data_IF_030640485830
#
_entry.id   IF_030640485830
#
_cell.length_a   1.000
_cell.length_b   1.000
_cell.length_c   1.000
_cell.angle_alpha   90.00
_cell.angle_beta   90.00
_cell.angle_gamma   90.00
#
_symmetry.space_group_name_H-M   'P 1'
#
loop_
_entity.id
_entity.type
_entity.pdbx_description
1 polymer ?
#
# COMPACT_ATOMS: atom_id res chain seq x y z
N UNK A 1 13.22 8.21 -12.08
CA UNK A 1 12.90 8.12 -10.67
C UNK A 1 13.20 6.53 -9.89
N UNK A 2 13.70 6.37 -9.05
CA UNK A 2 13.72 5.03 -8.90
C UNK A 2 12.27 4.70 -8.31
N UNK A 3 12.31 2.90 -8.10
CA UNK A 3 11.21 2.52 -7.57
C UNK A 3 11.03 3.02 -6.48
N UNK A 4 12.07 2.74 -5.42
CA UNK A 4 12.32 3.24 -3.97
C UNK A 4 11.34 4.79 -4.13
N UNK A 5 11.77 5.44 -4.50
CA UNK A 5 11.40 7.19 -4.46
C UNK A 5 9.95 6.91 -5.27
N UNK A 6 9.50 6.15 -6.19
CA UNK A 6 7.77 6.62 -6.63
C UNK A 6 7.56 5.84 -5.34
N UNK A 7 7.39 4.52 -4.64
CA UNK A 7 6.66 3.86 -3.79
C UNK A 7 7.11 5.21 -2.45
N UNK A 8 7.67 5.62 -1.61
CA UNK A 8 8.15 6.47 -1.00
C UNK A 8 6.92 7.76 -1.14
N UNK A 9 6.55 8.55 -2.16
CA UNK A 9 6.19 9.21 -2.62
C UNK A 9 4.51 9.23 -2.43
N UNK A 10 4.10 7.86 -3.03
CA UNK A 10 3.04 7.24 -3.00
C UNK A 10 2.48 7.46 -1.50
N UNK A 11 3.58 7.09 -0.68
CA UNK A 11 2.91 6.86 0.57
C UNK A 11 2.81 8.40 1.62
N UNK A 12 3.55 9.10 1.01
CA UNK A 12 4.38 10.76 1.23
C UNK A 12 2.65 11.53 1.14
N UNK A 13 1.87 11.32 -0.02
CA UNK A 13 0.96 11.70 0.35
C UNK A 13 -0.11 11.60 1.29
N UNK A 14 0.02 10.55 1.73
CA UNK A 14 -1.03 10.22 2.88
C UNK A 14 -0.49 10.04 4.42
N UNK A 15 1.10 10.85 4.34
CA UNK A 15 1.75 11.28 5.46
C UNK A 15 2.40 9.96 6.23
N UNK A 16 2.39 9.11 5.59
CA UNK A 16 3.11 7.82 6.02
C UNK A 16 4.69 7.58 4.94
N UNK A 17 5.53 7.77 6.60
CA UNK A 17 6.69 7.27 6.08
C UNK A 17 7.20 6.10 6.38
N UNK A 18 7.57 5.44 4.92
CA UNK A 18 8.22 3.83 4.77
C UNK A 18 9.55 4.01 5.77
N UNK A 19 9.65 2.76 6.25
CA UNK A 19 11.22 2.40 6.63
C UNK A 19 11.65 1.44 5.29
N UNK A 20 13.16 1.77 5.40
CA UNK A 20 13.54 0.88 4.54
C UNK A 20 13.57 -0.61 4.54
N UNK A 21 12.87 -1.55 5.44
CA UNK A 21 12.56 -2.76 5.70
C UNK A 21 10.72 -2.91 4.88
N UNK A 22 10.05 -1.90 5.20
CA UNK A 22 9.12 -1.83 4.03
C UNK A 22 8.95 -1.64 2.74
N UNK A 23 10.03 -0.81 2.20
CA UNK A 23 10.75 -0.72 0.65
C UNK A 23 10.74 -2.02 0.28
N UNK A 24 11.81 -2.43 1.10
CA UNK A 24 12.10 -3.83 0.63
C UNK A 24 11.48 -4.95 0.09
N UNK A 25 10.37 -5.13 1.30
CA UNK A 25 9.49 -6.12 1.03
C UNK A 25 8.41 -5.92 -0.03
N UNK A 26 8.42 -3.96 -0.13
CA UNK A 26 7.30 -4.72 -1.63
C UNK A 26 8.36 -4.20 -2.76
N UNK A 27 9.76 -4.48 -2.78
CA UNK A 27 10.56 -4.82 -3.94
C UNK A 27 10.57 -5.99 -4.33
N UNK A 28 11.01 -6.72 -3.01
CA UNK A 28 10.90 -8.55 -2.99
C UNK A 28 9.82 -8.99 -3.56
N UNK A 29 8.56 -8.66 -3.60
CA UNK A 29 7.34 -9.04 -3.96
C UNK A 29 7.17 -8.71 -5.28
N UNK A 30 7.28 -7.48 -5.41
CA UNK A 30 7.67 -7.24 -7.27
C UNK A 30 8.03 -7.78 -8.07
N UNK A 31 9.61 -8.42 -7.32
CA UNK A 31 10.78 -8.96 -7.76
C UNK A 31 11.71 -7.58 -8.92
N UNK A 32 11.46 -6.70 -8.26
CA UNK A 32 12.09 -5.34 -8.95
C UNK A 32 13.09 -5.03 -7.80
N UNK A 33 14.32 -4.47 -8.15
CA UNK A 33 15.16 -3.59 -7.07
C UNK A 33 15.01 -2.29 -7.22
N UNK A 34 14.99 -2.42 -5.57
CA UNK A 34 14.19 -0.84 -5.28
C UNK A 34 15.01 0.50 -6.23
N UNK A 35 16.45 0.46 -6.31
CA UNK A 35 17.34 1.20 -7.14
C UNK A 35 16.63 1.13 -8.29
N UNK A 36 15.89 0.27 -9.30
CA UNK A 36 15.73 0.75 -10.80
C UNK A 36 15.34 1.25 -11.17
N UNK A 37 14.97 2.15 -11.92
CA UNK A 37 14.35 3.24 -12.74
C UNK A 37 12.79 2.55 -12.95
N UNK A 38 11.73 3.67 -12.86
CA UNK A 38 10.59 3.06 -12.83
C UNK A 38 9.95 3.35 -13.99
N UNK A 39 9.60 2.54 -14.70
CA UNK A 39 9.23 2.25 -16.01
C UNK A 39 7.57 1.73 -16.14
N UNK A 40 6.89 1.92 -17.13
CA UNK A 40 5.99 1.33 -17.50
C UNK A 40 5.73 -0.02 -17.39
N UNK A 41 6.37 -1.19 -17.39
CA UNK A 41 6.69 -2.68 -17.86
C UNK A 41 7.20 -2.81 -15.94
N UNK A 42 7.40 -2.42 -15.17
CA UNK A 42 7.54 -2.47 -13.41
C UNK A 42 6.25 -1.76 -13.12
N UNK A 43 5.61 -0.62 -13.22
CA UNK A 43 4.43 0.03 -13.00
C UNK A 43 3.62 -0.56 -12.22
N UNK A 44 2.96 -1.87 -12.83
CA UNK A 44 2.44 -2.79 -12.90
C UNK A 44 1.84 -3.72 -11.70
N UNK A 45 3.54 -4.08 -11.17
CA UNK A 45 3.90 -4.89 -10.24
C UNK A 45 4.32 -4.27 -9.18
N UNK A 46 4.54 -3.03 -9.18
CA UNK A 46 4.81 -2.23 -8.18
C UNK A 46 3.54 -2.01 -7.14
N UNK A 47 2.84 -1.32 -8.25
CA UNK A 47 1.23 -1.12 -7.88
C UNK A 47 0.73 -2.17 -6.91
N UNK A 48 0.44 -3.58 -7.50
CA UNK A 48 0.50 -5.00 -6.97
C UNK A 48 0.96 -5.03 -5.77
N UNK A 49 2.16 -4.53 -5.92
CA UNK A 49 2.94 -4.70 -4.33
C UNK A 49 2.35 -3.71 -3.19
N UNK A 50 2.52 -2.47 -3.78
CA UNK A 50 1.90 -1.39 -2.92
C UNK A 50 0.22 -2.30 -2.30
N UNK A 51 -0.49 -2.39 -3.01
CA UNK A 51 -2.04 -2.83 -2.88
C UNK A 51 -2.02 -4.08 -1.73
N UNK A 52 -0.48 -4.99 -1.85
CA UNK A 52 -0.78 -6.18 -0.81
C UNK A 52 0.22 -5.94 0.40
N UNK A 53 0.55 -4.54 -0.23
CA UNK A 53 1.58 -3.97 1.42
C UNK A 53 0.23 -3.66 2.70
N UNK A 54 -0.35 -2.92 1.92
CA UNK A 54 -1.45 -1.49 2.52
C UNK A 54 -1.95 -1.82 3.84
N UNK A 55 -2.68 -3.68 3.73
CA UNK A 55 -3.37 -4.73 4.88
C UNK A 55 -2.09 -4.15 6.18
N UNK A 56 -1.08 -4.78 5.95
CA UNK A 56 -0.01 -4.95 6.89
C UNK A 56 0.26 -3.78 7.63
N UNK A 57 0.27 -2.78 6.59
CA UNK A 57 0.57 -1.64 7.50
C UNK A 57 -0.16 -0.78 8.17
N UNK A 58 -1.18 -0.94 7.73
CA UNK A 58 -2.61 -0.74 8.60
C UNK A 58 -3.02 -1.10 9.55
N UNK A 59 -2.46 -2.54 9.86
CA UNK A 59 -2.80 -2.95 11.26
C UNK A 59 -1.19 -2.61 12.08
N UNK A 60 -0.52 -1.97 11.85
CA UNK A 60 0.83 -1.24 12.67
C UNK A 60 0.22 -0.21 13.12
N UNK A 61 -0.57 0.92 12.20
CA UNK A 61 -0.70 1.61 12.10
C UNK A 61 -2.10 1.96 13.37
N UNK A 62 -2.98 1.26 13.15
CA UNK A 62 -3.89 0.79 14.68
C UNK A 62 -3.63 0.75 15.95
N UNK A 63 -2.53 0.16 16.15
CA UNK A 63 -1.99 -0.31 17.28
C UNK A 63 -0.97 1.26 17.58
N UNK A 64 -0.83 2.02 17.19
CA UNK A 64 0.39 3.60 17.00
C UNK A 64 -0.56 4.32 17.56
N UNK A 65 -2.22 4.43 16.80
CA UNK A 65 -3.17 5.64 17.25
C UNK A 65 -3.77 5.44 18.79
N UNK A 66 -3.49 4.10 19.47
CA UNK A 66 -4.29 3.53 20.76
C UNK A 66 -3.37 4.31 21.49
N UNK A 67 -2.10 4.53 21.07
CA UNK A 67 -0.89 4.94 22.31
C UNK A 67 -0.99 6.12 22.46
N UNK A 68 -1.51 7.01 22.07
CA UNK A 68 -1.99 8.49 22.02
C UNK A 68 -0.89 9.17 21.28
N UNK A 69 0.39 8.92 20.71
CA UNK A 69 1.34 9.43 19.87
C UNK A 69 0.15 9.82 18.04
N UNK A 70 0.50 11.08 17.66
CA UNK A 70 -0.20 11.46 16.78
C UNK A 70 0.10 11.35 15.57
N UNK A 71 0.71 10.63 15.26
CA UNK A 71 0.98 10.57 13.68
C UNK A 71 -0.22 10.72 12.50
N UNK A 72 -0.30 11.94 12.17
CA UNK A 72 -1.47 12.21 11.44
C UNK A 72 -1.59 11.68 10.28
N UNK A 73 -2.06 10.08 9.70
CA UNK A 73 -1.94 9.65 8.20
C UNK A 73 -3.15 9.89 8.10
N UNK A 74 -2.93 10.17 6.79
CA UNK A 74 -4.62 10.13 5.86
C UNK A 74 -5.32 8.64 6.18
N UNK A 75 -5.33 7.98 6.94
CA UNK A 75 -5.93 6.00 6.74
C UNK A 75 -7.12 5.96 6.22
N UNK A 76 -8.41 7.29 5.94
CA UNK A 76 -9.05 6.91 4.84
C UNK A 76 -8.62 7.02 3.82
N UNK A 77 -7.57 7.88 3.23
CA UNK A 77 -7.31 7.85 1.80
C UNK A 77 -6.36 6.91 1.26
N UNK A 78 -5.95 6.50 2.31
CA UNK A 78 -5.06 5.00 2.56
C UNK A 78 -6.04 3.89 2.10
N UNK A 79 -7.17 3.83 2.89
CA UNK A 79 -8.31 3.02 2.55
C UNK A 79 -9.16 2.81 1.22
N UNK A 80 -9.11 4.06 0.92
CA UNK A 80 -9.62 4.19 -0.64
C UNK A 80 -8.82 3.76 -1.59
N UNK A 81 -7.78 4.51 -1.51
CA UNK A 81 -6.33 4.04 -2.57
C UNK A 81 -6.32 2.75 -2.48
N UNK A 82 -6.31 1.71 -1.61
CA UNK A 82 -6.33 0.32 -1.53
C UNK A 82 -7.33 -0.23 -2.08
N UNK A 83 -8.60 -0.10 -2.06
CA UNK A 83 -9.73 -0.44 -2.41
C UNK A 83 -9.90 -0.60 -3.98
N UNK A 84 -9.33 0.91 -4.44
CA UNK A 84 -8.76 1.66 -5.78
C UNK A 84 -7.76 0.42 -6.74
N UNK A 85 -6.78 0.39 -6.17
CA UNK A 85 -6.04 -0.87 -6.71
C UNK A 85 -6.65 -2.07 -6.63
N UNK A 86 -7.25 -2.52 -6.18
CA UNK A 86 -7.83 -3.91 -5.49
C UNK A 86 -8.89 -3.82 -6.80
N UNK A 87 -9.59 -3.05 -7.04
CA UNK A 87 -10.31 -2.75 -8.34
C UNK A 87 -9.88 -2.89 -9.35
N UNK A 88 -8.69 -2.06 -9.65
CA UNK A 88 -8.39 -1.91 -11.00
C UNK A 88 -7.04 -3.40 -11.25
N UNK A 89 -6.65 -4.14 -10.38
CA UNK A 89 -5.54 -5.23 -10.85
C UNK A 89 -6.33 -6.59 -10.37
N UNK A 90 -7.54 -6.17 -9.58
CA UNK A 90 -8.69 -7.43 -9.41
C UNK A 90 -7.86 -8.38 -8.43
N UNK A 91 -7.38 -7.81 -7.48
CA UNK A 91 -6.82 -8.03 -6.09
C UNK A 91 -8.20 -8.80 -5.09
N UNK A 92 -8.16 -9.83 -4.52
CA UNK A 92 -9.21 -9.73 -3.02
C UNK A 92 -8.75 -8.32 -2.19
N UNK A 93 -9.84 -7.98 -1.81
CA UNK A 93 -10.09 -6.77 -0.87
C UNK A 93 -10.33 -7.55 0.43
N UNK A 94 -9.01 -7.42 0.91
CA UNK A 94 -9.08 -8.12 2.79
C UNK A 94 -9.63 -6.93 3.32
N UNK A 95 -9.55 -5.70 3.41
CA UNK A 95 -10.34 -4.19 4.46
C UNK A 95 -11.46 -4.29 4.36
N UNK A 96 -12.02 -3.99 3.18
CA UNK A 96 -13.56 -4.19 3.12
C UNK A 96 -14.22 -5.52 3.38
N UNK A 97 -15.02 -5.33 4.56
CA UNK A 97 -16.08 -6.05 5.23
C UNK A 97 -17.33 -5.84 4.73
N UNK A 98 -17.25 -6.02 2.95
CA UNK A 98 -18.76 -5.92 2.41
C UNK A 98 -19.85 -6.82 2.21
N UNK A 99 -21.09 -6.79 2.89
CA UNK A 99 -21.64 -7.67 2.57
C UNK A 99 -21.65 -8.58 1.40
N UNK A 100 -20.78 -9.45 1.70
CA UNK A 100 -21.60 -10.54 0.06
C UNK A 100 -23.23 -10.61 0.20
N UNK A 101 -23.97 -10.13 -1.19
CA UNK A 101 -25.02 -10.13 -0.95
C UNK A 101 -25.28 -11.56 -1.68
N UNK A 102 -25.61 -12.53 -1.43
CA UNK A 102 -25.79 -14.09 -2.35
C UNK A 102 -27.42 -13.95 -2.52
N UNK A 103 -27.55 -14.18 -3.77
CA UNK A 103 -28.71 -14.14 -4.24
C UNK A 103 -28.80 -16.13 -4.21
N UNK A 104 -30.16 -16.02 -3.62
CA UNK A 104 -30.62 -18.00 -3.66
C UNK A 104 -31.79 -17.66 -4.77
#
# INVERSE_FOLDING_TARGET
MTVNDYIQQKFQTFGIQLSEADLLDMCLNAKISGEDEMSEDCQTRVSVAIAKFIPSLLLRATSISESGFSMSWNIEGIKQYYSFLCKQYGLKDELSNKPKVSFW
#
